data_IF_994251168362
#
_entry.id   IF_994251168362
#
_cell.length_a   1.000
_cell.length_b   1.000
_cell.length_c   1.000
_cell.angle_alpha   90.00
_cell.angle_beta   90.00
_cell.angle_gamma   90.00
#
_symmetry.space_group_name_H-M   'P 1'
#
loop_
_entity.id
_entity.type
_entity.pdbx_description
1 polymer ?
#
# COMPACT_ATOMS: atom_id res chain seq x y z
N UNK A 1 2.63 -34.93 38.45
CA UNK A 1 3.38 -33.93 38.67
C UNK A 1 4.22 -33.43 37.31
N UNK A 2 5.34 -34.29 36.79
CA UNK A 2 6.35 -33.96 35.80
C UNK A 2 6.04 -34.00 34.55
N UNK A 3 4.77 -34.95 34.28
CA UNK A 3 4.40 -34.97 32.50
C UNK A 3 3.61 -33.55 32.71
N UNK A 4 2.57 -33.22 33.65
CA UNK A 4 1.71 -31.76 32.99
C UNK A 4 2.61 -30.53 32.91
N UNK A 5 3.97 -30.23 33.32
CA UNK A 5 4.67 -29.13 33.40
C UNK A 5 5.41 -29.56 32.14
N UNK A 6 5.68 -30.45 31.51
CA UNK A 6 6.40 -31.07 30.06
C UNK A 6 5.35 -30.61 29.14
N UNK A 7 3.92 -30.89 29.10
CA UNK A 7 2.69 -30.87 28.42
C UNK A 7 2.52 -29.10 28.51
N UNK A 8 2.48 -28.14 29.50
CA UNK A 8 2.16 -26.95 29.24
C UNK A 8 3.10 -26.01 28.45
N UNK A 9 4.73 -26.72 29.04
CA UNK A 9 5.84 -25.91 28.63
C UNK A 9 5.59 -26.51 26.98
N UNK A 10 5.29 -27.14 26.42
CA UNK A 10 5.48 -27.64 24.95
C UNK A 10 3.97 -27.26 24.34
N UNK A 11 2.87 -26.69 25.31
CA UNK A 11 2.13 -26.07 24.41
C UNK A 11 2.12 -24.44 24.53
N UNK A 12 2.78 -24.12 25.73
CA UNK A 12 3.52 -22.38 25.72
C UNK A 12 4.22 -22.25 24.44
N UNK A 13 5.40 -23.19 24.26
CA UNK A 13 6.14 -23.39 22.76
C UNK A 13 5.32 -23.10 21.77
N UNK A 14 4.71 -23.86 21.76
CA UNK A 14 3.66 -24.10 20.21
C UNK A 14 2.85 -22.42 20.14
N UNK A 15 2.14 -21.73 21.35
CA UNK A 15 1.76 -20.64 20.79
C UNK A 15 2.28 -19.69 20.72
N UNK A 16 3.59 -19.63 21.46
CA UNK A 16 5.06 -18.78 20.77
C UNK A 16 4.85 -18.53 19.72
N UNK A 17 5.51 -20.21 19.06
CA UNK A 17 5.94 -20.50 17.73
C UNK A 17 4.71 -20.02 16.63
N UNK A 18 3.60 -20.13 17.24
CA UNK A 18 2.30 -19.41 15.98
C UNK A 18 2.50 -18.14 15.80
N UNK A 19 2.78 -17.27 16.79
CA UNK A 19 2.64 -16.18 17.26
C UNK A 19 3.64 -15.12 16.46
N UNK A 20 4.86 -16.40 16.47
CA UNK A 20 6.27 -15.30 15.65
C UNK A 20 6.48 -15.90 14.08
N UNK A 21 5.67 -17.16 14.16
CA UNK A 21 5.32 -17.73 12.71
C UNK A 21 4.14 -17.42 11.84
N UNK A 22 3.08 -16.43 12.11
CA UNK A 22 2.16 -16.46 11.97
C UNK A 22 2.31 -14.69 12.10
N UNK A 23 2.57 -13.83 10.62
CA UNK A 23 2.55 -12.58 11.31
C UNK A 23 0.60 -12.19 11.24
N UNK A 24 0.67 -10.87 12.08
CA UNK A 24 -0.94 -10.41 12.60
C UNK A 24 -1.45 -9.51 11.27
N UNK A 25 -2.32 -9.90 10.81
CA UNK A 25 -3.26 -9.64 9.77
C UNK A 25 -2.74 -7.67 10.02
N UNK A 26 -2.65 -6.98 10.37
CA UNK A 26 -2.19 -5.55 10.78
C UNK A 26 -0.79 -5.81 10.05
N UNK A 27 0.42 -6.85 10.35
CA UNK A 27 1.67 -6.92 9.88
C UNK A 27 1.61 -6.80 8.05
N UNK A 28 0.28 -7.96 7.50
CA UNK A 28 -0.01 -8.39 6.09
C UNK A 28 -0.47 -7.00 5.60
N UNK A 29 -0.91 -6.30 6.32
CA UNK A 29 -1.70 -5.12 5.46
C UNK A 29 -0.74 -4.00 5.55
N UNK A 30 -0.13 -3.65 6.40
CA UNK A 30 1.08 -2.75 6.17
C UNK A 30 2.31 -3.36 5.17
N UNK A 31 2.30 -4.26 5.22
CA UNK A 31 3.20 -4.94 3.93
C UNK A 31 2.73 -5.05 2.30
N UNK A 32 1.09 -4.72 2.92
CA UNK A 32 0.55 -4.24 1.23
C UNK A 32 0.59 -2.61 0.61
N UNK A 33 0.83 -2.02 1.56
CA UNK A 33 1.30 -0.37 1.81
C UNK A 33 2.44 -0.67 1.20
N UNK A 34 3.81 -1.39 1.57
CA UNK A 34 5.16 -0.94 1.74
C UNK A 34 5.46 -1.76 0.19
N UNK A 35 4.94 -2.70 -0.25
CA UNK A 35 4.71 -3.25 -1.61
C UNK A 35 4.13 -2.13 -2.56
N UNK A 36 2.58 -1.23 -2.32
CA UNK A 36 2.04 -0.78 -3.63
C UNK A 36 3.27 1.07 -3.79
N UNK A 37 3.90 1.08 -2.34
CA UNK A 37 5.05 2.73 -2.26
C UNK A 37 5.91 1.51 -3.54
N UNK A 38 6.15 0.86 -2.93
CA UNK A 38 7.59 0.62 -3.86
C UNK A 38 7.10 -0.02 -5.62
N UNK A 39 6.19 -0.30 -5.72
CA UNK A 39 5.63 -0.56 -6.73
C UNK A 39 5.82 0.94 -7.79
N UNK A 40 5.22 2.00 -7.13
CA UNK A 40 5.21 2.85 -7.47
C UNK A 40 6.88 3.92 -7.76
N UNK A 41 7.79 3.77 -6.41
CA UNK A 41 8.94 4.41 -7.03
C UNK A 41 9.76 4.18 -8.12
N UNK A 42 10.15 5.14 -8.46
CA UNK A 42 11.18 5.32 -9.64
C UNK A 42 12.58 5.41 -9.36
N UNK A 43 13.28 4.85 -9.81
CA UNK A 43 14.72 5.68 -9.63
C UNK A 43 14.97 5.56 -10.89
N UNK A 44 15.90 6.88 -11.13
CA UNK A 44 16.22 7.63 -12.50
C UNK A 44 17.04 6.39 -14.07
N UNK A 45 17.71 5.39 -12.90
CA UNK A 45 17.77 4.39 -14.11
C UNK A 45 17.21 2.80 -14.38
N UNK A 46 15.68 3.38 -13.97
CA UNK A 46 14.93 2.24 -14.08
C UNK A 46 14.83 1.98 -15.44
N UNK A 47 15.61 0.45 -16.02
CA UNK A 47 14.78 -0.09 -17.28
C UNK A 47 13.74 -0.67 -17.34
N UNK A 48 13.25 -0.57 -18.69
CA UNK A 48 11.56 -0.97 -19.57
C UNK A 48 11.16 -2.41 -19.00
N UNK A 49 12.24 -3.27 -17.99
CA UNK A 49 11.56 -4.67 -17.78
C UNK A 49 11.01 -4.33 -16.77
N UNK A 50 12.07 -3.28 -15.44
CA UNK A 50 11.60 -3.14 -14.19
C UNK A 50 10.63 -2.16 -13.88
N UNK A 51 10.40 -1.10 -14.84
CA UNK A 51 8.85 -0.55 -15.01
C UNK A 51 7.98 -1.46 -15.23
N UNK A 52 7.92 -2.48 -16.34
CA UNK A 52 6.75 -3.37 -16.36
C UNK A 52 6.71 -4.11 -15.20
N UNK A 53 7.54 -4.81 -14.76
CA UNK A 53 7.66 -5.69 -14.22
C UNK A 53 6.63 -4.86 -12.32
N UNK A 54 7.03 -3.40 -12.26
CA UNK A 54 6.67 -2.58 -11.02
C UNK A 54 5.29 -2.63 -11.08
N UNK A 55 4.55 -1.93 -12.38
CA UNK A 55 3.54 -1.58 -12.91
C UNK A 55 2.50 -2.77 -12.71
N UNK A 56 2.65 -3.98 -13.40
CA UNK A 56 2.06 -5.42 -12.93
C UNK A 56 2.12 -5.70 -11.49
N UNK A 57 3.16 -5.43 -10.42
CA UNK A 57 3.68 -5.87 -9.21
C UNK A 57 2.16 -4.77 -8.64
N UNK A 58 1.98 -3.24 -9.30
CA UNK A 58 1.28 -2.13 -8.62
C UNK A 58 -0.66 -3.09 -8.81
N UNK A 59 -0.74 -3.46 -10.11
CA UNK A 59 -2.12 -3.88 -10.50
C UNK A 59 -2.96 -4.78 -9.60
N UNK A 60 -1.89 -6.10 -9.49
CA UNK A 60 -1.73 -7.45 -8.78
C UNK A 60 -2.23 -6.52 -7.10
N UNK A 61 -1.54 -5.44 -6.52
CA UNK A 61 -2.26 -5.13 -5.39
C UNK A 61 -3.58 -4.18 -5.47
N UNK A 62 -4.33 -4.27 -6.39
CA UNK A 62 -5.47 -3.25 -6.25
C UNK A 62 -6.81 -4.19 -6.40
N UNK A 63 -7.82 -4.19 -6.28
CA UNK A 63 -9.10 -5.12 -6.32
C UNK A 63 -9.51 -5.03 -7.79
N UNK A 64 -9.55 -6.04 -8.42
CA UNK A 64 -9.84 -6.80 -9.72
C UNK A 64 -11.13 -6.79 -10.33
N UNK A 65 -11.75 -7.09 -9.24
CA UNK A 65 -13.63 -6.78 -9.28
C UNK A 65 -14.13 -5.78 -9.11
N UNK A 66 -13.81 -5.33 -8.53
CA UNK A 66 -14.52 -3.49 -8.25
C UNK A 66 -13.82 -2.18 -8.75
N UNK A 67 -14.41 -1.47 -8.62
CA UNK A 67 -14.02 -0.23 -8.89
C UNK A 67 -13.10 0.42 -7.50
N UNK A 68 -11.74 1.11 -7.66
CA UNK A 68 -11.41 1.41 -7.09
C UNK A 68 -11.84 2.96 -6.91
N UNK A 69 -11.96 4.04 -5.44
CA UNK A 69 -12.73 4.83 -5.28
C UNK A 69 -10.93 5.66 -5.18
N UNK A 70 -10.85 7.01 -5.52
CA UNK A 70 -9.68 8.17 -5.50
C UNK A 70 -10.16 9.49 -5.36
N UNK A 71 -9.71 9.72 -4.36
CA UNK A 71 -10.32 10.95 -3.39
C UNK A 71 -9.16 12.09 -3.01
N UNK A 72 -8.47 12.30 -3.87
CA UNK A 72 -7.54 13.27 -3.60
C UNK A 72 -7.28 14.76 -3.96
N UNK A 73 -7.41 15.81 -3.26
CA UNK A 73 -7.55 17.18 -3.62
C UNK A 73 -6.67 17.72 -4.42
N UNK A 74 -6.94 18.47 -5.65
CA UNK A 74 -6.28 18.66 -6.81
C UNK A 74 -5.68 17.35 -7.40
N UNK A 75 -6.07 15.93 -7.10
CA UNK A 75 -6.01 15.35 -8.36
C UNK A 75 -6.57 15.29 -9.72
N UNK A 76 -5.91 15.43 -10.79
CA UNK A 76 -7.22 15.43 -11.53
C UNK A 76 -7.88 13.97 -12.29
N UNK A 77 -7.69 13.34 -11.70
CA UNK A 77 -8.18 11.77 -11.96
C UNK A 77 -9.03 11.36 -10.38
N UNK A 78 -9.55 11.92 -9.90
CA UNK A 78 -10.49 11.65 -9.23
C UNK A 78 -11.83 11.08 -9.53
N UNK A 79 -12.34 10.05 -8.66
CA UNK A 79 -13.54 8.85 -9.23
C UNK A 79 -13.26 7.51 -8.79
N UNK A 80 -14.37 6.62 -9.72
CA UNK A 80 -13.88 5.07 -9.72
C UNK A 80 -13.13 4.87 -10.55
N UNK A 81 -12.40 4.02 -10.65
CA UNK A 81 -11.64 3.27 -11.50
C UNK A 81 -11.52 1.86 -11.49
N UNK A 82 -11.06 1.51 -12.74
CA UNK A 82 -10.81 0.08 -12.62
C UNK A 82 -9.46 -0.02 -12.20
N UNK A 83 -8.87 -1.28 -12.01
CA UNK A 83 -7.46 -1.69 -11.80
C UNK A 83 -6.70 -1.43 -12.79
N UNK A 84 -7.35 -1.94 -14.16
CA UNK A 84 -6.59 -1.52 -15.69
C UNK A 84 -6.09 -0.23 -15.81
N UNK A 85 -7.38 0.57 -15.25
CA UNK A 85 -7.30 2.30 -15.63
C UNK A 85 -6.52 2.48 -14.59
N UNK A 86 -6.53 2.24 -13.29
CA UNK A 86 -5.09 3.06 -12.71
C UNK A 86 -3.68 2.65 -12.70
N UNK A 87 -3.87 1.18 -13.03
CA UNK A 87 -2.34 0.67 -13.82
C UNK A 87 -2.09 1.55 -14.67
N UNK A 88 -2.56 1.76 -15.63
CA UNK A 88 -1.95 2.69 -17.08
C UNK A 88 -1.78 4.08 -16.64
N UNK A 89 -2.90 4.63 -16.03
CA UNK A 89 -2.68 6.23 -15.11
C UNK A 89 -0.71 5.93 -14.67
N UNK A 90 -0.90 4.74 -13.97
CA UNK A 90 0.77 4.86 -13.29
C UNK A 90 1.69 4.88 -14.67
N UNK A 91 1.54 4.14 -15.41
CA UNK A 91 2.68 3.71 -16.12
C UNK A 91 2.80 5.04 -17.26
N UNK A 92 1.63 5.82 -17.56
CA UNK A 92 1.60 7.05 -17.79
C UNK A 92 2.83 8.03 -17.10
N UNK A 93 2.31 8.32 -15.61
CA UNK A 93 3.12 9.19 -14.37
C UNK A 93 4.10 8.73 -14.61
N UNK A 94 4.84 7.47 -14.46
CA UNK A 94 6.25 7.21 -14.77
C UNK A 94 6.67 7.40 -16.04
N UNK A 95 5.97 7.76 -17.64
CA UNK A 95 6.74 8.16 -18.43
C UNK A 95 7.66 9.36 -18.13
N UNK A 96 6.60 10.41 -17.64
CA UNK A 96 6.42 11.37 -17.83
C UNK A 96 7.73 12.27 -16.32
N UNK A 97 7.76 10.79 -15.24
CA UNK A 97 8.86 11.47 -14.42
C UNK A 97 10.31 10.70 -15.10
N UNK A 98 11.15 11.49 -14.31
CA UNK A 98 12.47 10.43 -13.99
C UNK A 98 12.60 9.91 -13.09
N UNK A 99 12.39 10.73 -11.63
CA UNK A 99 12.29 9.75 -10.48
C UNK A 99 11.05 10.02 -9.56
N UNK A 100 10.44 9.01 -9.04
CA UNK A 100 9.12 9.16 -8.25
C UNK A 100 9.87 8.41 -7.13
N UNK A 101 9.77 9.40 -5.46
CA UNK A 101 10.48 8.97 -4.81
C UNK A 101 9.28 8.94 -2.98
N UNK A 102 8.89 7.78 -3.06
CA UNK A 102 7.63 7.84 -1.55
C UNK A 102 8.23 6.95 -0.66
N UNK A 103 7.84 8.04 0.31
CA UNK A 103 8.84 7.54 1.60
C UNK A 103 7.83 7.58 2.83
N UNK A 104 7.19 6.71 3.72
CA UNK A 104 6.34 6.24 4.45
C UNK A 104 6.85 7.22 5.78
N UNK A 105 6.06 8.25 6.44
CA UNK A 105 6.54 8.37 7.31
C UNK A 105 6.05 8.00 8.77
N UNK A 106 4.77 7.61 8.91
CA UNK A 106 4.02 6.78 9.68
C UNK A 106 2.97 5.84 9.23
N UNK A 107 2.20 4.75 9.64
CA UNK A 107 1.13 4.12 9.27
C UNK A 107 0.17 3.20 10.78
N UNK A 108 -1.24 3.77 10.91
CA UNK A 108 -1.78 2.96 11.69
C UNK A 108 -2.73 1.99 10.88
N UNK A 109 -3.01 1.17 11.55
CA UNK A 109 -3.95 0.04 11.12
C UNK A 109 -5.09 -0.34 11.80
N UNK A 110 -6.71 0.02 11.31
CA UNK A 110 -7.91 -0.48 11.99
C UNK A 110 -8.03 -1.71 10.79
N UNK A 111 -8.60 -2.86 11.81
CA UNK A 111 -9.16 -3.76 11.05
C UNK A 111 -10.44 -4.11 11.48
N UNK A 112 -11.74 -4.11 10.97
CA UNK A 112 -12.85 -4.53 10.80
C UNK A 112 -13.48 -4.99 9.84
N UNK A 113 -14.72 -5.81 10.83
CA UNK A 113 -15.85 -6.88 9.31
C UNK A 113 -14.63 -7.43 7.79
N UNK A 114 -13.63 -7.30 7.76
CA UNK A 114 -12.82 -8.13 6.59
C UNK A 114 -12.64 -6.63 5.54
N UNK A 115 -12.71 -5.47 6.47
CA UNK A 115 -12.26 -4.31 5.67
C UNK A 115 -11.14 -3.90 6.50
N UNK A 116 -9.54 -3.34 6.10
CA UNK A 116 -8.82 -3.00 6.10
C UNK A 116 -8.19 -1.20 6.43
N UNK A 117 -8.72 -0.35 7.17
CA UNK A 117 -8.26 1.28 7.16
C UNK A 117 -6.82 1.65 7.63
N UNK A 118 -6.07 1.81 6.99
CA UNK A 118 -4.55 2.47 6.92
C UNK A 118 -4.73 4.07 6.96
N UNK A 119 -4.69 4.73 7.85
CA UNK A 119 -4.10 5.56 7.77
C UNK A 119 -2.60 6.10 7.69
N UNK A 120 -1.74 7.42 7.26
CA UNK A 120 -0.43 6.99 7.16
C UNK A 120 0.05 8.69 5.83
N UNK A 121 1.05 8.73 6.74
CA UNK A 121 1.44 10.30 6.22
C UNK A 121 2.39 9.59 4.97
N UNK A 122 2.71 10.05 4.23
CA UNK A 122 3.92 9.87 2.75
C UNK A 122 4.54 11.05 2.64
N UNK A 123 5.71 10.85 2.32
CA UNK A 123 6.50 12.21 1.46
C UNK A 123 6.92 11.91 -0.12
N UNK A 124 6.98 12.62 -0.58
CA UNK A 124 6.65 12.53 -1.94
C UNK A 124 8.01 13.26 -2.40
N UNK A 125 8.42 13.27 -3.47
CA UNK A 125 9.77 13.58 -4.20
C UNK A 125 9.40 13.48 -5.68
N UNK A 126 9.29 14.36 -6.41
CA UNK A 126 8.99 13.59 -7.88
C UNK A 126 9.48 14.72 -8.53
N UNK A 127 11.00 14.17 -9.90
CA UNK A 127 11.41 15.12 -10.19
C UNK A 127 11.12 14.62 -11.65
N UNK A 128 10.48 15.58 -12.63
CA UNK A 128 9.84 15.06 -14.27
C UNK A 128 11.08 15.41 -15.21
N UNK A 129 10.88 14.79 -15.76
CA UNK A 129 11.82 14.87 -17.05
C UNK A 129 11.85 16.41 -17.66
N UNK A 130 10.96 16.99 -17.95
CA UNK A 130 11.35 18.44 -18.14
C UNK A 130 12.04 19.10 -16.84
N UNK A 131 12.88 18.60 -15.53
CA UNK A 131 13.24 19.15 -14.84
C UNK A 131 12.34 19.94 -13.63
N UNK A 132 11.62 19.54 -13.94
CA UNK A 132 10.41 20.36 -12.22
C UNK A 132 10.88 19.24 -11.36
N UNK A 133 11.11 20.05 -9.81
CA UNK A 133 10.70 19.35 -8.72
C UNK A 133 9.39 19.32 -7.60
N UNK A 134 8.92 18.40 -7.55
CA UNK A 134 7.56 18.63 -6.33
C UNK A 134 8.21 17.73 -4.66
N UNK A 135 8.31 18.30 -4.18
CA UNK A 135 8.46 18.14 -2.61
C UNK A 135 7.02 17.93 -1.47
N UNK A 136 6.16 17.21 -1.71
CA UNK A 136 5.63 17.04 -0.48
C UNK A 136 5.32 15.62 0.85
N UNK A 137 4.76 16.67 1.79
CA UNK A 137 4.00 15.65 3.07
C UNK A 137 2.83 15.62 2.93
N UNK A 138 2.09 14.51 2.75
CA UNK A 138 0.89 14.37 2.70
C UNK A 138 0.39 13.09 3.55
N UNK A 139 -1.03 13.88 4.50
CA UNK A 139 -1.61 12.19 5.27
C UNK A 139 -2.80 11.76 4.08
N UNK A 140 -3.05 10.30 4.19
CA UNK A 140 -3.88 9.96 3.41
C UNK A 140 -4.53 8.67 4.01
N UNK A 141 -5.58 8.56 3.80
CA UNK A 141 -6.28 7.25 4.25
C UNK A 141 -6.85 5.81 2.60
N UNK A 142 -6.10 4.79 3.41
CA UNK A 142 -5.76 3.90 2.15
C UNK A 142 -7.17 2.37 2.65
N UNK A 143 -7.83 1.88 1.95
CA UNK A 143 -8.84 0.98 2.20
C UNK A 143 -8.85 -0.27 1.63
N UNK A 144 -8.31 -1.58 2.53
CA UNK A 144 -8.35 -2.48 1.76
C UNK A 144 -9.46 -3.52 2.28
N UNK A 145 -9.95 -4.59 1.04
CA UNK A 145 -10.53 -5.61 1.44
C UNK A 145 -9.73 -6.79 1.09
N UNK A 146 -10.72 -8.04 2.26
CA UNK A 146 -9.92 -9.26 2.01
C UNK A 146 -10.86 -10.18 0.58
N UNK A 147 -10.12 -10.58 -0.50
CA UNK A 147 -10.66 -10.61 -1.39
C UNK A 147 -9.86 -11.85 -2.05
N UNK A 148 -10.43 -13.14 -2.14
CA UNK A 148 -9.90 -14.47 -2.08
C UNK A 148 -8.77 -14.89 -1.45
N UNK A 149 -9.03 -14.15 -0.09
CA UNK A 149 -8.11 -14.50 1.34
C UNK A 149 -7.02 -13.59 0.84
N UNK A 150 -6.84 -12.43 0.04
CA UNK A 150 -5.54 -11.47 -0.08
C UNK A 150 -6.14 -10.14 0.17
N UNK A 151 -5.37 -9.32 1.21
CA UNK A 151 -5.40 -8.11 0.93
C UNK A 151 -5.26 -6.99 -0.27
N UNK A 152 -6.43 -6.63 -1.02
CA UNK A 152 -6.58 -6.01 -1.86
C UNK A 152 -6.66 -4.06 -1.79
N UNK A 153 -6.24 -3.31 -2.42
CA UNK A 153 -6.67 -1.99 -2.61
C UNK A 153 -7.83 -1.50 -2.99
N UNK A 154 -9.11 -0.60 -2.38
CA UNK A 154 -10.57 -0.39 -2.75
C UNK A 154 -10.70 1.10 -3.06
N UNK A 155 -9.47 1.75 -2.27
CA UNK A 155 -10.11 3.00 -2.09
C UNK A 155 -8.54 3.98 -1.37
N UNK A 156 -8.63 4.98 -2.34
CA UNK A 156 -7.30 6.24 -2.00
C UNK A 156 -8.04 7.24 -1.45
N UNK A 157 -7.77 8.18 -0.49
CA UNK A 157 -8.44 9.66 -0.25
C UNK A 157 -7.82 10.66 0.95
N UNK A 158 -7.17 11.61 0.44
CA UNK A 158 -7.22 12.60 1.67
C UNK A 158 -7.60 12.17 3.22
N UNK A 159 -6.53 12.78 3.48
CA UNK A 159 -6.89 12.70 4.84
C UNK A 159 -7.21 14.67 5.21
N UNK A 160 -8.87 14.75 4.64
CA UNK A 160 -8.81 16.41 5.43
C UNK A 160 -8.54 16.48 6.62
N UNK A 161 -7.15 17.68 6.60
CA UNK A 161 -6.85 18.00 7.81
C UNK A 161 -8.45 19.43 7.63
N UNK A 162 -8.79 19.52 8.63
CA UNK A 162 -9.97 20.44 9.17
C UNK A 162 -8.95 21.79 9.27
N UNK A 163 -8.75 22.39 8.01
CA UNK A 163 -8.24 24.06 7.93
C UNK A 163 -9.04 24.65 9.16
N UNK A 164 -8.90 24.86 10.41
CA UNK A 164 -9.24 25.79 11.22
C UNK A 164 -9.19 27.34 10.52
#
# INVERSE_FOLDING_TARGET
>A
MKQIIIAIAIIAVAIVAWLLFFPSEKKIVLKQLDKIIESVNKPSDEGNIAAAAKNLAFGALLDDTNEISIIIDEFPYNGSHSSSELASLEAQGRLYCETIDIRLKGADVEIKDGVATINFTAAFTVVTKFGSKYDEIRPFVATLKKIDKKWKFTAFRDKQVLKK
#
